data_IF_048192335157
#
_entry.id   IF_048192335157
#
_cell.length_a   1.000
_cell.length_b   1.000
_cell.length_c   1.000
_cell.angle_alpha   90.00
_cell.angle_beta   90.00
_cell.angle_gamma   90.00
#
_symmetry.space_group_name_H-M   'P 1'
#
loop_
_entity.id
_entity.type
_entity.pdbx_description
1 polymer ?
#
# COMPACT_ATOMS: atom_id res chain seq x y z
N UNK A 1 -14.48 -12.60 -8.89
CA UNK A 1 -13.63 -11.95 -8.26
C UNK A 1 -12.64 -10.97 -8.64
N UNK A 2 -12.62 -9.78 -8.59
CA UNK A 2 -11.53 -9.62 -9.23
C UNK A 2 -10.27 -9.18 -7.87
N UNK A 3 -8.95 -9.94 -8.51
CA UNK A 3 -8.04 -9.35 -7.68
C UNK A 3 -7.56 -8.44 -7.69
N UNK A 4 -7.06 -7.64 -6.59
CA UNK A 4 -6.72 -6.07 -6.43
C UNK A 4 -4.92 -6.13 -6.94
N UNK A 5 -4.54 -4.93 -7.74
CA UNK A 5 -3.14 -4.89 -8.47
C UNK A 5 -2.77 -3.99 -7.42
N UNK A 6 -1.27 -4.73 -7.43
CA UNK A 6 -0.13 -4.25 -6.18
C UNK A 6 0.97 -4.21 -7.24
N UNK A 7 1.52 -3.05 -6.76
CA UNK A 7 2.77 -1.84 -7.22
C UNK A 7 3.40 -2.03 -5.76
N UNK A 8 4.82 -2.55 -5.84
CA UNK A 8 5.89 -2.35 -4.85
C UNK A 8 7.10 -1.67 -5.64
N UNK A 9 7.08 -0.44 -4.52
CA UNK A 9 7.66 0.39 -4.78
C UNK A 9 8.59 0.53 -3.36
N UNK A 10 8.92 -0.43 -2.43
CA UNK A 10 9.76 -0.53 -1.02
C UNK A 10 10.85 -0.81 -1.83
N UNK A 11 11.86 0.32 -1.22
CA UNK A 11 13.59 0.24 -1.39
C UNK A 11 13.88 -1.01 -0.95
N UNK A 12 13.96 -1.27 0.69
CA UNK A 12 14.92 -2.02 1.24
C UNK A 12 14.14 -3.70 0.45
N UNK A 13 15.43 -4.02 -0.22
CA UNK A 13 15.29 -5.11 -0.57
C UNK A 13 14.40 -6.49 -0.01
N UNK A 14 14.91 -7.14 0.79
CA UNK A 14 14.47 -7.76 2.00
C UNK A 14 13.06 -7.94 1.76
N UNK A 15 12.61 -6.80 2.62
CA UNK A 15 11.21 -6.23 3.12
C UNK A 15 11.00 -6.55 1.57
N UNK A 16 11.01 -6.22 0.24
CA UNK A 16 10.17 -5.98 -0.65
C UNK A 16 9.96 -7.57 -1.54
N UNK A 17 11.27 -8.27 -1.06
CA UNK A 17 11.02 -9.45 -1.40
C UNK A 17 10.39 -10.74 -0.33
N UNK A 18 9.87 -10.42 0.91
CA UNK A 18 9.09 -10.62 1.81
C UNK A 18 7.57 -10.34 1.15
N UNK A 19 7.51 -9.26 0.86
CA UNK A 19 5.83 -8.72 0.19
C UNK A 19 5.56 -9.14 -0.85
N UNK A 20 6.11 -8.75 -1.36
CA UNK A 20 6.17 -9.87 -3.11
C UNK A 20 6.06 -11.23 -2.63
N UNK A 21 6.49 -12.25 -1.70
CA UNK A 21 6.24 -13.39 -1.83
C UNK A 21 4.90 -13.50 -1.05
N UNK A 22 4.35 -12.94 -0.33
CA UNK A 22 3.18 -12.56 0.67
C UNK A 22 1.94 -12.58 -0.32
N UNK A 23 2.24 -11.35 -1.33
CA UNK A 23 1.15 -10.87 -2.23
C UNK A 23 0.57 -12.27 -3.15
N UNK A 24 2.09 -12.58 -3.49
CA UNK A 24 2.01 -13.81 -4.51
C UNK A 24 1.21 -15.28 -4.03
N UNK A 25 1.13 -15.26 -2.69
CA UNK A 25 0.60 -16.57 -1.98
C UNK A 25 -0.62 -15.83 -1.71
N UNK A 26 -0.95 -14.40 -1.52
CA UNK A 26 -2.74 -14.44 -1.35
C UNK A 26 -3.37 -14.36 -2.34
N UNK A 27 -4.65 -15.01 -1.80
CA UNK A 27 -5.79 -14.80 -2.65
C UNK A 27 -6.70 -13.33 -2.44
N UNK A 28 -6.94 -12.93 -3.68
CA UNK A 28 -7.70 -11.53 -4.15
C UNK A 28 -6.57 -10.45 -3.85
N UNK A 29 -4.79 -10.44 -4.37
CA UNK A 29 -4.31 -10.01 -4.62
C UNK A 29 -3.16 -10.30 -5.61
N UNK A 30 -3.05 -9.27 -6.93
CA UNK A 30 -1.96 -9.67 -7.62
C UNK A 30 -0.96 -8.66 -7.49
N UNK A 31 0.30 -8.83 -7.57
CA UNK A 31 1.81 -7.89 -7.86
C UNK A 31 1.82 -7.87 -9.30
N UNK A 32 2.14 -6.64 -9.40
CA UNK A 32 1.75 -6.20 -10.77
C UNK A 32 3.21 -5.54 -11.49
N UNK A 33 3.84 -4.67 -10.97
CA UNK A 33 4.81 -4.12 -10.95
C UNK A 33 5.41 -4.14 -9.90
N UNK A 34 7.01 -4.25 -9.72
CA UNK A 34 8.39 -4.15 -8.55
C UNK A 34 8.95 -2.69 -9.24
N UNK A 35 8.74 -1.43 -8.53
CA UNK A 35 8.97 -0.07 -8.98
C UNK A 35 9.88 0.54 -7.89
N UNK A 36 11.19 0.56 -7.92
CA UNK A 36 12.54 1.14 -7.12
C UNK A 36 12.15 2.77 -7.21
N UNK A 37 12.01 3.07 -8.39
CA UNK A 37 12.09 4.33 -8.76
C UNK A 37 10.73 5.03 -8.82
N UNK A 38 10.05 6.13 -8.12
CA UNK A 38 9.00 6.43 -7.74
C UNK A 38 9.05 7.77 -8.67
N UNK A 39 9.82 8.05 -9.42
CA UNK A 39 9.90 9.02 -10.45
C UNK A 39 8.86 8.13 -12.02
N UNK A 40 8.94 6.91 -11.87
CA UNK A 40 8.72 6.04 -12.91
C UNK A 40 7.05 5.17 -12.42
N UNK A 41 6.48 5.92 -11.12
CA UNK A 41 5.65 5.25 -10.67
C UNK A 41 4.12 5.48 -11.13
N UNK A 42 4.24 7.25 -11.85
CA UNK A 42 2.33 7.37 -12.68
C UNK A 42 2.52 6.25 -13.87
N UNK A 43 3.58 6.23 -14.78
CA UNK A 43 3.28 5.33 -15.71
C UNK A 43 3.18 4.13 -15.29
N UNK A 44 3.97 3.41 -14.08
CA UNK A 44 3.44 2.28 -13.66
C UNK A 44 1.99 2.17 -13.47
N UNK A 45 1.33 2.82 -12.97
CA UNK A 45 0.18 3.09 -12.38
C UNK A 45 -0.79 2.71 -13.55
N UNK A 46 -0.63 3.94 -14.43
CA UNK A 46 -1.37 3.75 -16.13
C UNK A 46 -1.39 2.48 -16.34
N UNK A 47 -0.08 2.35 -16.58
CA UNK A 47 0.08 0.74 -17.52
C UNK A 47 -0.86 -0.39 -16.84
N UNK A 48 -0.89 -0.53 -15.49
CA UNK A 48 -1.08 -1.89 -14.50
C UNK A 48 -2.97 -1.14 -14.23
N UNK A 49 -3.04 -0.26 -14.47
CA UNK A 49 -4.41 0.14 -13.71
C UNK A 49 -4.42 -0.38 -11.81
N UNK A 50 -3.20 0.00 -11.40
CA UNK A 50 -3.07 -0.40 -10.18
C UNK A 50 -3.83 0.18 -9.06
N UNK A 51 -4.67 -0.99 -8.39
CA UNK A 51 -5.56 -0.23 -6.94
C UNK A 51 -4.87 -0.31 -5.63
N UNK A 52 -3.12 -0.31 -5.72
CA UNK A 52 -2.27 -0.28 -4.79
C UNK A 52 -1.01 -0.10 -5.07
N UNK A 53 -0.27 0.70 -4.20
CA UNK A 53 0.85 0.94 -4.30
C UNK A 53 1.68 1.04 -2.62
N UNK A 54 3.02 0.26 -2.87
CA UNK A 54 3.20 -0.09 -1.34
C UNK A 54 4.91 0.36 -1.77
N UNK A 55 4.83 1.58 -0.35
CA UNK A 55 6.05 2.52 -0.64
C UNK A 55 7.49 1.85 0.51
N UNK A 56 8.04 2.15 0.44
CA UNK A 56 9.52 2.67 2.15
C UNK A 56 8.81 3.85 2.52
N UNK A 57 8.37 4.40 3.71
CA UNK A 57 8.38 5.36 4.55
C UNK A 57 9.33 5.75 4.98
N UNK A 58 9.84 7.46 4.02
CA UNK A 58 11.27 7.96 4.71
C UNK A 58 11.58 8.32 6.16
N UNK A 59 12.65 8.75 6.47
CA UNK A 59 12.80 8.75 8.05
C UNK A 59 11.84 10.67 7.70
N UNK A 60 11.32 10.73 8.62
CA UNK A 60 9.83 11.44 8.81
C UNK A 60 8.56 11.46 8.67
N UNK A 61 8.14 9.69 8.51
CA UNK A 61 7.13 9.36 8.53
C UNK A 61 6.36 10.01 7.95
N UNK A 62 6.30 10.46 7.13
CA UNK A 62 5.22 11.72 5.96
C UNK A 62 5.85 10.50 4.21
N UNK A 63 4.54 10.68 3.41
CA UNK A 63 4.19 10.11 2.37
C UNK A 63 4.88 10.87 1.59
N UNK A 64 6.04 10.40 0.84
CA UNK A 64 6.87 11.82 -0.14
C UNK A 64 5.88 11.81 -1.18
N UNK A 65 6.17 13.77 -1.22
CA UNK A 65 5.22 14.21 -2.23
C UNK A 65 4.62 14.22 -3.40
N UNK A 66 5.86 13.30 -4.42
CA UNK A 66 5.62 12.67 -5.88
C UNK A 66 4.66 11.61 -5.58
N UNK A 67 3.98 11.12 -4.47
CA UNK A 67 3.08 10.22 -3.85
C UNK A 67 1.96 11.02 -4.05
N UNK A 68 2.00 11.78 -3.43
CA UNK A 68 0.47 12.46 -2.87
C UNK A 68 -0.26 13.47 -4.18
N UNK A 69 1.38 13.78 -5.24
CA UNK A 69 0.59 14.51 -6.48
C UNK A 69 0.02 13.20 -7.71
N UNK A 70 0.76 12.37 -7.50
CA UNK A 70 -0.06 10.69 -8.23
C UNK A 70 -1.14 10.19 -7.94
N UNK A 71 -1.34 10.33 -6.52
CA UNK A 71 -2.83 10.11 -5.76
C UNK A 71 -3.92 11.05 -5.76
N UNK A 72 -3.32 12.50 -6.33
CA UNK A 72 -4.26 13.65 -6.76
C UNK A 72 -4.76 13.01 -8.72
N UNK A 73 -3.81 12.96 -9.40
CA UNK A 73 -4.14 12.00 -10.63
C UNK A 73 -5.13 11.49 -10.34
N UNK A 74 -4.63 9.96 -10.05
CA UNK A 74 -5.43 8.81 -10.01
C UNK A 74 -5.90 8.15 -8.49
N UNK A 75 -7.17 9.08 -8.56
CA UNK A 75 -8.19 8.91 -7.32
C UNK A 75 -8.83 7.67 -6.74
N UNK A 76 -8.48 6.84 -7.54
CA UNK A 76 -8.92 5.37 -7.33
C UNK A 76 -8.03 4.21 -6.79
N UNK A 77 -6.53 4.98 -6.71
CA UNK A 77 -5.28 4.55 -6.05
C UNK A 77 -5.08 4.27 -4.66
N UNK A 78 -4.80 3.37 -3.64
CA UNK A 78 -4.56 3.91 -2.19
C UNK A 78 -3.17 3.40 -2.20
N UNK A 79 -2.31 4.38 -1.32
CA UNK A 79 -1.06 4.22 -0.62
C UNK A 79 -1.16 3.32 0.93
N UNK A 80 -0.04 2.35 0.50
CA UNK A 80 0.47 1.72 1.85
C UNK A 80 1.91 2.10 2.16
N UNK A 81 2.77 3.03 2.83
CA UNK A 81 3.47 3.69 3.28
C UNK A 81 4.45 2.50 4.64
N UNK A 82 5.12 1.89 4.51
CA UNK A 82 5.74 0.63 5.51
C UNK A 82 6.97 1.16 5.95
N UNK A 83 7.14 1.63 7.52
CA UNK A 83 8.53 1.89 7.72
C UNK A 83 8.98 0.31 8.52
N UNK A 84 10.40 -0.51 7.55
CA UNK A 84 10.32 -1.70 8.30
C UNK A 84 11.53 -1.61 9.50
N UNK A 85 12.24 -0.09 10.01
CA UNK A 85 12.13 -0.57 11.24
C UNK A 85 11.22 -0.22 12.99
N UNK A 86 10.31 0.17 12.38
CA UNK A 86 9.24 1.15 13.87
C UNK A 86 8.00 -0.11 13.41
N UNK A 87 7.99 -0.76 13.00
CA UNK A 87 6.25 -2.25 12.54
C UNK A 87 5.50 -1.21 12.19
N UNK A 88 5.55 0.34 11.41
CA UNK A 88 4.55 1.56 11.27
C UNK A 88 4.18 1.50 10.17
N UNK A 89 2.82 1.44 9.79
CA UNK A 89 2.42 2.17 7.93
C UNK A 89 1.72 3.52 8.49
N UNK A 90 1.46 4.08 7.31
CA UNK A 90 0.04 4.76 6.93
C UNK A 90 -0.13 4.68 6.08
N UNK A 91 -1.44 4.69 5.96
CA UNK A 91 -2.65 4.32 5.12
C UNK A 91 -3.10 5.09 3.89
N UNK A 92 -2.87 5.97 3.31
CA UNK A 92 -3.79 6.99 2.62
C UNK A 92 -4.48 6.58 0.97
N UNK A 93 -5.94 6.66 1.55
CA UNK A 93 -6.91 6.20 0.54
C UNK A 93 -7.54 7.24 -0.27
N UNK A 94 -8.56 6.96 -1.42
CA UNK A 94 -9.23 8.16 -1.76
C UNK A 94 -9.37 9.10 -1.68
N UNK A 95 -10.57 8.93 -0.39
CA UNK A 95 -10.92 9.64 0.55
C UNK A 95 -9.90 10.89 0.92
N UNK A 96 -9.05 11.04 0.20
CA UNK A 96 -7.88 11.92 1.26
C UNK A 96 -7.24 11.74 3.04
N UNK A 97 -8.15 10.95 3.24
CA UNK A 97 -7.98 10.36 4.90
C UNK A 97 -6.77 9.49 4.74
N UNK A 98 -5.64 10.28 6.15
CA UNK A 98 -4.32 9.52 6.43
C UNK A 98 -4.89 8.69 7.82
N UNK A 99 -4.19 6.95 7.14
CA UNK A 99 -4.07 6.57 9.11
C UNK A 99 -3.08 6.16 9.25
N UNK A 100 -3.01 6.66 10.39
CA UNK A 100 -1.23 5.44 10.99
C UNK A 100 -1.58 4.74 11.62
N UNK A 101 -0.81 3.35 11.16
CA UNK A 101 -0.96 1.94 12.00
C UNK A 101 -0.11 1.61 12.70
N UNK A 102 0.16 1.01 13.83
CA UNK A 102 0.70 0.66 14.54
C UNK A 102 1.43 -0.84 15.17
N UNK A 103 2.46 -1.53 15.15
CA UNK A 103 2.53 -2.92 15.40
C UNK A 103 1.99 -3.74 14.17
N UNK A 104 2.33 -3.34 12.79
CA UNK A 104 1.24 -4.54 11.95
C UNK A 104 2.28 -5.49 11.48
N UNK A 105 2.32 -6.83 11.74
CA UNK A 105 2.39 -7.98 10.63
C UNK A 105 2.48 -7.81 9.30
N UNK A 106 3.27 -8.57 9.10
CA UNK A 106 3.00 -9.14 7.42
C UNK A 106 1.85 -9.19 7.20
N UNK A 107 0.83 -10.12 8.30
CA UNK A 107 -0.55 -10.46 8.07
C UNK A 107 -0.93 -8.80 7.95
N UNK A 108 -0.89 -8.04 8.91
CA UNK A 108 -1.81 -6.90 9.07
C UNK A 108 -1.35 -5.92 7.65
N UNK A 109 -0.47 -5.92 7.15
CA UNK A 109 0.02 -5.19 6.17
C UNK A 109 -0.97 -5.69 5.00
N UNK A 110 -0.88 -7.35 4.89
CA UNK A 110 -1.76 -8.10 3.41
C UNK A 110 -2.75 -7.16 3.93
N UNK A 111 -3.99 -7.63 5.27
CA UNK A 111 -5.71 -7.39 5.09
C UNK A 111 -5.70 -6.08 4.58
N UNK A 112 -4.77 -5.04 4.95
CA UNK A 112 -5.14 -3.29 4.61
C UNK A 112 -5.52 -3.27 3.33
N UNK A 113 -4.58 -4.30 2.41
CA UNK A 113 -4.68 -4.12 0.58
C UNK A 113 -6.30 -4.84 0.53
N UNK A 114 -6.42 -6.14 0.98
CA UNK A 114 -7.27 -7.09 0.48
C UNK A 114 -9.13 -6.21 1.21
N UNK A 115 -8.97 -5.03 1.49
CA UNK A 115 -10.05 -4.44 1.96
C UNK A 115 -10.28 -4.46 3.38
N UNK A 116 -9.48 -3.44 4.27
CA UNK A 116 -9.77 -3.54 5.59
C UNK A 116 -11.16 -3.21 6.03
N UNK A 117 -11.91 -4.10 6.80
CA UNK A 117 -13.13 -3.25 7.36
C UNK A 117 -13.18 -2.44 8.00
N UNK A 118 -13.82 -1.28 7.30
CA UNK A 118 -14.25 0.24 7.53
C UNK A 118 -14.22 0.03 9.18
N UNK A 119 -13.63 0.39 10.10
CA UNK A 119 -13.81 0.79 11.28
C UNK A 119 -14.81 0.83 12.16
N UNK A 120 -16.15 1.64 11.13
CA UNK A 120 -17.40 2.13 10.72
C UNK A 120 -18.49 0.86 11.26
N UNK A 121 -17.79 -0.56 10.53
CA UNK A 121 -18.99 -1.47 10.53
C UNK A 121 -18.53 -2.36 12.18
N UNK A 122 -17.34 -2.05 13.10
CA UNK A 122 -17.73 -2.66 14.33
C UNK A 122 -18.42 -1.81 14.94
N UNK A 123 -19.48 -1.56 14.45
CA UNK A 123 -20.37 -1.34 15.92
C UNK A 123 -21.08 -2.67 16.52
N UNK A 124 -20.91 -2.58 17.57
CA UNK A 124 -21.27 -3.37 18.70
C UNK A 124 -22.69 -4.62 18.33
N UNK A 125 -22.05 -5.67 18.72
CA UNK A 125 -23.54 -6.79 18.95
C UNK A 125 -22.67 -7.46 20.49
N UNK A 126 -23.60 -7.08 21.80
CA UNK A 126 -23.76 -7.76 22.89
C UNK A 126 -23.67 -9.65 22.64
#
# INVERSE_FOLDING_TARGET
MQRRRVILANRPRLVRELLANAIRKRAGLRLVAEVTDLTRLPSAVELTEADWIVISLPPGGEIPAVVISLLADHPSVSVLAVDAESNRAKVRCPSGRERALEGLSLAGILSVMHGWPDPATSKHSP
#
